data_IF_148482407235
#
_entry.id   IF_148482407235
#
_cell.length_a   1.000
_cell.length_b   1.000
_cell.length_c   1.000
_cell.angle_alpha   90.00
_cell.angle_beta   90.00
_cell.angle_gamma   90.00
#
_symmetry.space_group_name_H-M   'P 1'
#
loop_
_entity.id
_entity.type
_entity.pdbx_description
1 polymer ?
#
# COMPACT_ATOMS: atom_id res chain seq x y z
N UNK A 1 -35.79 10.97 -27.59
CA UNK A 1 -35.26 10.71 -25.83
C UNK A 1 -34.03 10.29 -25.84
N UNK A 2 -33.13 11.44 -25.25
CA UNK A 2 -31.70 11.45 -25.72
C UNK A 2 -31.12 10.57 -24.23
N UNK A 3 -30.65 9.69 -24.56
CA UNK A 3 -29.90 8.42 -24.22
C UNK A 3 -29.21 9.36 -22.40
N UNK A 4 -29.19 9.43 -21.39
CA UNK A 4 -28.16 9.95 -20.60
C UNK A 4 -27.14 8.88 -20.53
N UNK A 5 -26.00 9.02 -20.86
CA UNK A 5 -25.15 8.17 -21.27
C UNK A 5 -24.70 8.21 -19.26
N UNK A 6 -24.83 7.44 -18.90
CA UNK A 6 -24.73 7.10 -17.43
C UNK A 6 -23.06 6.72 -17.27
N UNK A 7 -22.32 7.88 -16.93
CA UNK A 7 -21.13 7.60 -16.87
C UNK A 7 -20.75 6.84 -15.57
N UNK A 8 -19.95 5.34 -15.87
CA UNK A 8 -19.29 4.58 -14.85
C UNK A 8 -18.63 5.62 -13.73
N UNK A 9 -19.05 5.48 -12.60
CA UNK A 9 -18.00 6.41 -11.11
C UNK A 9 -18.01 5.08 -10.75
N UNK A 10 -16.54 5.25 -10.69
CA UNK A 10 -15.69 4.50 -9.96
C UNK A 10 -15.37 5.08 -8.00
N UNK A 11 -15.40 3.77 -7.31
CA UNK A 11 -15.02 3.91 -6.30
C UNK A 11 -14.09 3.68 -5.69
N UNK A 12 -12.77 4.32 -5.16
CA UNK A 12 -11.52 4.42 -4.87
C UNK A 12 -11.42 3.92 -3.03
N UNK A 13 -11.09 2.51 -2.67
CA UNK A 13 -11.00 2.18 -1.85
C UNK A 13 -9.74 2.21 -1.19
N UNK A 14 -8.79 2.69 -1.60
CA UNK A 14 -7.34 2.96 -1.13
C UNK A 14 -7.68 3.89 0.27
N UNK A 15 -6.15 3.78 0.56
CA UNK A 15 -6.37 4.96 2.33
C UNK A 15 -5.93 5.75 1.93
N UNK A 16 -6.86 6.87 2.66
CA UNK A 16 -7.69 8.26 2.27
C UNK A 16 -6.62 8.72 1.33
N UNK A 17 -5.34 9.31 1.56
CA UNK A 17 -4.62 10.14 0.70
C UNK A 17 -3.91 9.52 -0.67
N UNK A 18 -4.27 8.03 -0.78
CA UNK A 18 -3.84 7.79 -2.33
C UNK A 18 -5.04 7.47 -2.77
N UNK A 19 -6.30 7.28 -2.30
CA UNK A 19 -7.65 7.27 -3.00
C UNK A 19 -8.19 8.68 -3.94
N UNK A 20 -7.90 9.98 -2.94
CA UNK A 20 -7.67 11.54 -3.44
C UNK A 20 -6.81 11.32 -4.41
N UNK A 21 -5.60 11.47 -4.54
CA UNK A 21 -4.33 11.20 -5.42
C UNK A 21 -5.42 10.39 -6.57
N UNK A 22 -5.90 9.15 -6.63
CA UNK A 22 -6.33 8.22 -7.90
C UNK A 22 -7.67 8.94 -8.30
N UNK A 23 -8.45 9.57 -7.54
CA UNK A 23 -9.77 10.10 -7.91
C UNK A 23 -9.29 11.67 -8.61
N UNK A 24 -8.34 12.05 -8.27
CA UNK A 24 -8.13 13.28 -9.62
C UNK A 24 -7.24 13.07 -10.64
N UNK A 25 -6.52 11.83 -10.36
CA UNK A 25 -6.05 11.14 -12.10
C UNK A 25 -7.28 10.53 -12.79
N UNK A 26 -8.12 10.23 -12.34
CA UNK A 26 -9.04 9.29 -13.01
C UNK A 26 -9.72 10.96 -13.60
N UNK A 27 -10.73 11.33 -12.74
CA UNK A 27 -11.45 12.73 -13.05
C UNK A 27 -10.33 13.97 -14.09
N UNK A 28 -9.25 13.51 -14.11
CA UNK A 28 -8.43 14.07 -15.19
C UNK A 28 -8.28 14.09 -16.26
N UNK A 29 -8.66 12.61 -16.72
CA UNK A 29 -8.82 11.39 -17.50
C UNK A 29 -10.33 11.30 -17.83
N UNK A 30 -11.39 12.15 -17.59
CA UNK A 30 -12.78 12.32 -17.88
C UNK A 30 -13.77 11.05 -17.19
N UNK A 31 -12.63 10.28 -16.17
CA UNK A 31 -13.94 9.53 -15.66
C UNK A 31 -14.03 9.70 -14.53
N UNK A 32 -15.58 9.96 -13.90
CA UNK A 32 -16.21 10.00 -12.63
C UNK A 32 -15.63 9.01 -11.66
N UNK A 33 -15.22 9.53 -10.59
CA UNK A 33 -14.42 9.00 -9.55
C UNK A 33 -14.69 9.71 -7.92
N UNK A 34 -14.72 8.73 -7.11
CA UNK A 34 -14.76 8.93 -5.83
C UNK A 34 -14.38 8.23 -4.55
N UNK A 35 -13.95 9.04 -3.40
CA UNK A 35 -12.92 7.80 -2.59
C UNK A 35 -13.93 7.71 -1.63
N UNK A 36 -13.88 6.40 -1.11
CA UNK A 36 -14.30 5.89 -0.05
C UNK A 36 -13.48 4.97 0.55
N UNK A 37 -12.54 5.89 1.26
CA UNK A 37 -10.96 4.71 2.14
C UNK A 37 -11.76 3.47 3.33
N UNK A 38 -11.75 2.28 2.50
CA UNK A 38 -11.60 1.27 3.50
C UNK A 38 -10.68 0.68 4.10
N UNK A 39 -9.47 1.29 4.65
CA UNK A 39 -8.37 1.15 4.78
C UNK A 39 -7.88 2.96 5.84
N UNK A 40 -7.83 2.30 6.56
CA UNK A 40 -7.17 3.63 7.74
C UNK A 40 -6.04 3.64 7.92
N UNK A 41 -4.87 4.34 7.60
CA UNK A 41 -3.65 4.44 8.22
C UNK A 41 -3.20 5.46 9.15
N UNK A 42 -2.44 4.91 10.46
CA UNK A 42 -2.15 5.32 11.62
C UNK A 42 -1.08 5.32 11.61
N UNK A 43 -0.41 6.35 12.89
CA UNK A 43 0.76 6.16 13.20
C UNK A 43 0.91 4.78 14.18
N UNK A 44 2.48 4.37 13.86
CA UNK A 44 2.88 2.82 14.59
C UNK A 44 2.29 3.79 16.44
N UNK A 45 2.09 2.41 17.33
CA UNK A 45 1.87 2.45 18.66
C UNK A 45 3.02 3.49 19.32
N UNK A 46 3.00 4.15 20.29
CA UNK A 46 4.06 5.52 20.03
C UNK A 46 5.65 5.32 20.51
N UNK A 47 5.61 4.58 21.63
CA UNK A 47 6.95 4.15 22.27
C UNK A 47 8.06 2.91 21.80
N UNK A 48 7.28 2.46 21.25
CA UNK A 48 8.66 0.57 21.03
C UNK A 48 8.94 1.02 19.49
N UNK A 49 7.87 1.65 18.75
CA UNK A 49 7.71 1.86 17.12
C UNK A 49 8.96 3.34 16.96
N UNK A 50 8.73 3.97 17.74
CA UNK A 50 9.40 5.11 17.50
C UNK A 50 10.92 4.60 17.71
N UNK A 51 11.24 3.79 19.06
CA UNK A 51 12.73 3.44 19.35
C UNK A 51 13.00 2.32 18.13
N UNK A 52 12.33 1.58 17.34
CA UNK A 52 12.73 0.67 17.04
C UNK A 52 13.44 1.45 14.99
N UNK A 53 12.56 2.87 15.10
CA UNK A 53 12.78 2.87 13.69
C UNK A 53 13.75 4.31 14.14
N UNK A 54 14.03 4.70 15.18
CA UNK A 54 15.26 5.75 15.47
C UNK A 54 16.79 4.83 15.21
N UNK A 55 16.58 3.28 15.77
CA UNK A 55 17.79 2.30 15.79
C UNK A 55 17.81 1.61 14.23
N UNK A 56 16.72 2.01 13.43
CA UNK A 56 17.25 1.59 12.08
C UNK A 56 17.49 2.08 11.19
N UNK A 57 17.42 3.72 11.84
CA UNK A 57 18.24 5.02 11.27
C UNK A 57 19.64 5.06 11.52
N UNK A 58 19.93 5.07 12.98
CA UNK A 58 21.30 4.63 13.26
C UNK A 58 22.16 4.20 12.73
N UNK A 59 21.33 2.39 12.51
CA UNK A 59 22.19 1.50 11.49
C UNK A 59 22.12 1.53 9.85
N UNK A 60 21.57 2.42 9.28
CA UNK A 60 21.18 2.11 8.48
C UNK A 60 22.17 1.83 7.09
N UNK A 61 23.23 2.18 7.40
CA UNK A 61 24.29 2.80 6.38
C UNK A 61 25.31 1.12 7.00
N UNK A 62 24.37 -0.33 7.75
CA UNK A 62 25.17 -1.16 8.07
C UNK A 62 24.05 -2.26 6.87
N UNK A 63 23.02 -1.80 6.36
CA UNK A 63 21.88 -2.35 5.49
C UNK A 63 22.39 -2.31 4.08
N UNK A 64 22.38 -3.54 3.52
CA UNK A 64 22.79 -3.59 1.70
C UNK A 64 21.59 -3.16 1.09
N UNK A 65 20.19 -3.08 2.03
CA UNK A 65 19.63 -2.95 1.42
C UNK A 65 18.05 -2.54 2.40
N UNK A 66 16.96 -1.73 1.79
CA UNK A 66 15.65 -1.41 2.47
C UNK A 66 14.42 -1.80 1.57
N UNK A 67 13.82 -2.87 2.08
CA UNK A 67 12.34 -2.83 1.18
C UNK A 67 11.37 -2.00 1.84
N UNK A 68 10.74 -1.48 1.14
CA UNK A 68 9.68 -0.80 1.25
C UNK A 68 8.19 -1.56 0.47
N UNK A 69 6.76 -1.74 1.68
CA UNK A 69 6.02 -2.69 1.40
C UNK A 69 4.80 -1.72 0.72
N UNK A 70 5.48 -0.57 0.72
CA UNK A 70 4.22 0.28 0.68
C UNK A 70 4.91 1.71 0.09
N UNK A 71 3.91 2.50 -0.65
CA UNK A 71 4.14 3.76 -0.58
C UNK A 71 3.65 4.65 0.78
N UNK A 72 2.83 3.95 2.09
CA UNK A 72 2.73 4.70 3.04
C UNK A 72 4.12 4.33 4.47
N UNK A 73 4.47 3.39 3.77
CA UNK A 73 5.92 3.04 4.51
C UNK A 73 6.92 3.74 4.14
N UNK A 74 6.78 4.31 2.94
CA UNK A 74 7.90 5.45 2.52
C UNK A 74 7.47 6.49 3.65
N UNK A 75 6.18 6.66 3.02
CA UNK A 75 5.84 8.20 3.38
C UNK A 75 6.04 8.28 5.18
N UNK A 76 6.12 7.30 5.52
CA UNK A 76 5.70 7.48 6.90
C UNK A 76 7.39 7.11 7.71
N UNK A 77 8.37 5.94 6.89
CA UNK A 77 9.57 6.10 7.60
C UNK A 77 10.09 7.72 7.21
N UNK A 78 10.41 8.24 5.95
CA UNK A 78 11.27 9.13 5.97
C UNK A 78 10.25 10.65 6.74
N UNK A 79 9.23 11.04 6.70
CA UNK A 79 8.15 12.15 7.61
C UNK A 79 8.91 11.77 9.06
N UNK A 80 8.69 10.22 9.58
CA UNK A 80 9.21 10.32 10.93
C UNK A 80 10.68 10.97 11.64
N UNK A 81 11.99 10.71 10.49
CA UNK A 81 12.92 11.53 10.17
C UNK A 81 12.99 12.85 10.59
N UNK A 82 12.11 13.32 10.01
CA UNK A 82 12.36 15.41 9.97
C UNK A 82 11.36 15.59 11.71
N UNK A 83 10.41 14.82 12.18
CA UNK A 83 9.60 15.16 13.39
C UNK A 83 11.30 14.13 14.23
N UNK A 84 11.58 13.06 14.17
CA UNK A 84 12.59 12.73 14.97
C UNK A 84 14.17 13.61 15.20
N UNK A 85 14.70 14.26 14.29
CA UNK A 85 15.68 15.51 14.16
C UNK A 85 15.30 16.68 14.79
N UNK A 86 13.95 17.14 14.55
CA UNK A 86 13.57 18.56 15.23
C UNK A 86 13.17 18.02 17.09
N UNK A 87 13.22 16.85 17.39
CA UNK A 87 12.80 16.51 18.46
C UNK A 87 13.89 16.51 19.82
N UNK A 88 15.22 15.98 18.43
CA UNK A 88 16.30 15.84 19.11
C UNK A 88 16.68 17.37 19.14
N UNK A 89 16.87 18.09 18.29
CA UNK A 89 17.04 19.59 18.36
C UNK A 89 16.39 20.05 19.68
N UNK A 90 15.23 20.00 20.17
CA UNK A 90 14.84 20.16 21.12
C UNK A 90 15.65 19.72 22.58
N UNK A 91 16.20 18.48 22.41
CA UNK A 91 16.90 17.75 23.32
C UNK A 91 18.26 18.22 23.16
N UNK A 92 18.60 18.24 22.59
CA UNK A 92 20.04 18.70 22.25
C UNK A 92 20.78 20.27 22.90
N UNK A 93 19.68 21.02 22.86
CA UNK A 93 20.35 21.92 23.61
C UNK A 93 20.36 21.37 24.84
N UNK A 94 20.47 20.59 25.67
CA UNK A 94 20.79 19.92 26.64
C UNK A 94 21.85 19.27 27.04
N UNK A 95 22.19 18.26 25.37
CA UNK A 95 23.22 17.33 25.45
C UNK A 95 24.59 17.19 24.50
N UNK A 96 24.52 18.33 24.03
CA UNK A 96 25.45 18.34 23.03
C UNK A 96 25.73 16.74 21.92
N UNK A 97 24.90 16.27 21.40
CA UNK A 97 24.53 15.01 20.84
C UNK A 97 24.69 15.05 19.56
N UNK A 98 25.61 15.20 18.55
CA UNK A 98 25.38 15.08 17.27
C UNK A 98 24.04 14.00 16.65
N UNK A 99 23.04 14.63 15.99
CA UNK A 99 21.90 14.01 15.60
C UNK A 99 22.61 12.71 14.27
N UNK A 100 22.14 11.87 15.17
CA UNK A 100 22.56 10.26 14.16
C UNK A 100 21.68 10.40 12.95
N UNK A 101 20.90 11.05 12.48
CA UNK A 101 20.14 11.15 11.00
C UNK A 101 21.13 11.71 10.18
N UNK A 102 21.65 10.09 8.84
CA UNK A 102 22.88 10.90 8.01
C UNK A 102 22.01 12.02 7.24
N UNK A 103 22.94 12.92 6.93
CA UNK A 103 22.74 13.90 5.78
C UNK A 103 22.90 13.52 4.22
N UNK A 104 23.46 12.45 4.33
CA UNK A 104 23.10 11.78 2.94
C UNK A 104 23.15 10.29 2.77
N UNK A 105 22.52 9.98 2.38
CA UNK A 105 22.09 8.05 2.26
C UNK A 105 23.43 7.46 1.25
N UNK A 106 23.99 6.17 1.98
CA UNK A 106 25.15 5.76 1.32
C UNK A 106 24.59 5.36 0.03
N UNK A 107 25.36 5.66 -1.15
CA UNK A 107 25.80 5.23 -2.36
C UNK A 107 25.33 3.91 -2.79
N UNK A 108 25.48 3.40 -1.85
CA UNK A 108 25.94 1.93 -1.61
C UNK A 108 24.13 0.76 -1.08
N UNK A 109 23.78 1.79 -0.72
CA UNK A 109 22.54 1.27 -0.22
C UNK A 109 21.39 0.92 -0.94
N UNK A 110 20.34 -0.06 -1.07
CA UNK A 110 19.55 0.01 -2.13
C UNK A 110 18.16 -0.11 -1.36
N UNK A 111 17.45 0.46 -2.49
CA UNK A 111 15.84 0.73 -1.94
C UNK A 111 15.11 -0.44 -2.59
N UNK A 112 14.09 -1.20 -2.15
CA UNK A 112 13.33 -1.96 -3.21
C UNK A 112 11.76 -1.80 -2.82
N UNK A 113 11.02 -1.60 -3.88
CA UNK A 113 9.56 -1.43 -4.12
C UNK A 113 9.29 -2.65 -4.67
N UNK A 114 7.87 -3.39 -4.62
CA UNK A 114 7.37 -4.70 -5.17
C UNK A 114 6.47 -4.12 -6.22
N UNK A 115 6.31 -2.89 -6.31
CA UNK A 115 4.88 -1.97 -7.57
C UNK A 115 5.66 -0.22 -7.27
N UNK A 116 4.74 -0.18 -8.75
CA UNK A 116 5.19 1.39 -9.02
C UNK A 116 5.18 2.84 -8.26
N UNK A 117 3.61 2.34 -7.56
CA UNK A 117 3.27 3.70 -6.24
C UNK A 117 4.32 3.41 -5.69
N UNK A 118 4.93 2.22 -4.90
CA UNK A 118 6.14 2.49 -3.82
C UNK A 118 7.32 3.48 -4.86
N UNK A 119 8.04 2.73 -5.59
CA UNK A 119 8.43 3.61 -6.65
C UNK A 119 8.94 5.18 -6.86
N UNK A 120 7.42 5.51 -7.40
CA UNK A 120 6.92 7.18 -7.13
C UNK A 120 7.09 7.61 -5.87
N UNK A 121 6.73 6.77 -4.65
CA UNK A 121 6.99 7.98 -3.21
C UNK A 121 8.17 7.33 -2.85
N UNK A 122 9.10 6.40 -2.89
CA UNK A 122 10.75 6.76 -3.10
C UNK A 122 11.32 8.05 -3.91
N UNK A 123 11.11 7.99 -4.95
CA UNK A 123 11.02 8.91 -5.80
C UNK A 123 11.11 10.39 -5.43
N UNK A 124 9.36 10.89 -5.03
CA UNK A 124 9.41 11.41 -4.29
C UNK A 124 9.85 11.99 -3.04
N UNK A 125 10.29 11.20 -2.57
CA UNK A 125 11.25 11.02 -0.75
C UNK A 125 12.76 11.35 -1.53
N UNK A 126 13.21 11.38 -2.41
CA UNK A 126 14.41 12.31 -2.71
C UNK A 126 15.77 10.83 -2.98
N UNK A 127 14.76 9.72 -3.31
CA UNK A 127 15.98 8.34 -3.43
C UNK A 127 16.29 8.21 -4.90
N UNK A 128 17.94 8.81 -5.83
CA UNK A 128 17.55 8.28 -7.11
C UNK A 128 16.99 7.42 -7.74
N UNK A 129 16.90 7.25 -9.14
CA UNK A 129 16.13 5.94 -9.09
C UNK A 129 16.86 4.93 -10.16
N UNK A 130 18.69 5.33 -9.96
CA UNK A 130 19.21 4.14 -9.72
C UNK A 130 19.64 3.35 -8.56
N UNK A 131 19.31 4.01 -7.64
CA UNK A 131 19.55 3.37 -6.41
C UNK A 131 17.84 2.37 -6.07
N UNK A 132 17.17 2.63 -7.04
CA UNK A 132 16.07 1.47 -6.71
C UNK A 132 15.54 0.87 -7.51
N UNK A 133 15.40 -0.73 -6.70
CA UNK A 133 15.20 -1.44 -6.96
C UNK A 133 13.61 -2.34 -7.24
N UNK A 134 13.22 -2.65 -8.79
CA UNK A 134 11.82 -2.76 -8.64
C UNK A 134 11.54 -3.84 -9.69
N UNK A 135 10.46 -4.53 -9.97
CA UNK A 135 9.88 -5.19 -11.12
C UNK A 135 9.49 -4.10 -12.08
N UNK A 136 10.28 -5.14 -13.21
CA UNK A 136 10.07 -4.05 -14.50
C UNK A 136 8.19 -3.40 -14.55
N UNK A 137 8.38 -2.48 -15.64
CA UNK A 137 6.84 -1.28 -15.65
C UNK A 137 5.79 -2.23 -16.35
N UNK A 138 6.14 -3.19 -17.14
CA UNK A 138 5.36 -4.27 -17.71
C UNK A 138 5.24 -5.60 -17.23
N UNK A 139 5.93 -5.99 -16.14
CA UNK A 139 5.73 -7.30 -15.09
C UNK A 139 4.26 -7.67 -15.23
N UNK A 140 4.15 -8.83 -15.11
CA UNK A 140 2.50 -9.38 -14.96
C UNK A 140 2.17 -8.79 -13.87
N UNK A 141 2.67 -8.85 -12.80
CA UNK A 141 2.25 -8.77 -11.47
C UNK A 141 3.43 -7.73 -10.42
N UNK A 142 2.84 -7.12 -9.59
CA UNK A 142 3.68 -5.98 -8.79
C UNK A 142 3.55 -6.64 -7.02
N UNK A 143 4.89 -7.74 -7.14
CA UNK A 143 4.50 -8.25 -5.73
C UNK A 143 5.70 -8.45 -5.00
N UNK A 144 5.53 -8.97 -4.27
CA UNK A 144 7.30 -9.98 -3.65
C UNK A 144 8.05 -11.32 -4.23
N UNK A 145 7.08 -12.03 -4.99
CA UNK A 145 7.62 -12.53 -6.08
C UNK A 145 8.53 -11.79 -6.99
N UNK A 146 7.89 -10.62 -7.74
CA UNK A 146 8.22 -10.14 -9.19
C UNK A 146 9.61 -9.31 -8.79
N UNK A 147 8.95 -9.22 -7.34
CA UNK A 147 10.66 -8.24 -6.87
C UNK A 147 12.01 -9.39 -7.14
N UNK A 148 11.48 -10.80 -6.54
CA UNK A 148 12.42 -11.11 -5.94
C UNK A 148 12.90 -12.03 -7.26
N UNK A 149 12.24 -11.64 -8.46
CA UNK A 149 13.16 -12.05 -9.60
C UNK A 149 13.81 -11.36 -10.08
N UNK A 150 14.01 -10.44 -9.72
CA UNK A 150 14.95 -9.16 -9.99
C UNK A 150 16.22 -9.17 -8.72
N UNK A 151 15.78 -9.24 -7.80
CA UNK A 151 16.94 -9.23 -6.66
C UNK A 151 17.59 -10.56 -6.29
N UNK A 152 16.91 -11.83 -6.41
CA UNK A 152 17.36 -12.79 -6.06
C UNK A 152 18.54 -13.62 -6.59
N UNK A 153 19.24 -13.31 -7.46
CA UNK A 153 20.04 -13.61 -8.06
C UNK A 153 21.30 -12.68 -7.10
N UNK A 154 21.42 -11.94 -6.74
CA UNK A 154 22.90 -11.46 -5.48
C UNK A 154 23.19 -12.05 -4.80
N UNK A 155 24.85 -11.91 -4.49
CA UNK A 155 24.74 -12.08 -3.16
C UNK A 155 24.45 -11.55 -1.95
N UNK A 156 24.17 -12.39 -1.42
CA UNK A 156 22.99 -12.69 0.01
C UNK A 156 23.86 -12.61 1.39
N UNK A 157 24.66 -13.50 1.32
CA UNK A 157 25.19 -14.08 2.37
C UNK A 157 25.82 -13.40 3.40
N UNK A 158 25.40 -12.84 4.48
CA UNK A 158 26.05 -12.29 6.03
C UNK A 158 25.32 -10.96 5.12
N UNK A 159 24.54 -10.74 4.45
CA UNK A 159 23.92 -9.21 4.13
C UNK A 159 23.18 -8.84 5.08
N UNK A 160 22.66 -7.83 5.52
CA UNK A 160 21.27 -6.94 6.26
C UNK A 160 20.69 -6.90 5.69
N UNK A 161 19.35 -6.73 5.73
CA UNK A 161 17.83 -6.06 4.86
C UNK A 161 17.05 -5.45 5.68
N UNK A 162 16.55 -4.18 5.73
CA UNK A 162 15.76 -3.85 6.23
C UNK A 162 14.57 -3.72 5.62
N UNK A 163 13.17 -4.13 6.15
CA UNK A 163 11.81 -4.64 5.61
C UNK A 163 11.06 -3.21 6.51
N UNK A 164 10.68 -2.25 6.17
CA UNK A 164 10.23 -1.11 6.44
C UNK A 164 8.76 -1.56 5.99
N UNK A 165 7.64 -1.54 7.21
CA UNK A 165 6.31 -2.07 6.98
C UNK A 165 5.10 -1.35 7.45
N UNK A 166 3.45 -1.60 7.45
CA UNK A 166 2.87 -1.27 8.70
C UNK A 166 2.65 -2.35 9.42
N UNK A 167 1.97 -1.95 10.56
CA UNK A 167 1.64 -3.16 11.54
C UNK A 167 0.45 -3.48 11.29
N UNK A 168 -0.11 -4.88 11.66
CA UNK A 168 -1.98 -5.12 11.49
C UNK A 168 -2.05 -5.53 13.26
N UNK A 169 -2.79 -4.02 13.94
CA UNK A 169 -2.99 -4.59 15.28
C UNK A 169 -3.89 -6.04 15.89
N UNK A 170 -4.84 -6.40 14.69
CA UNK A 170 -5.59 -7.65 14.85
C UNK A 170 -4.92 -8.68 14.86
N UNK A 171 -3.50 -8.63 14.66
CA UNK A 171 -2.64 -9.91 14.41
C UNK A 171 -1.57 -10.03 15.60
N UNK A 172 -1.83 -8.70 16.44
CA UNK A 172 -0.42 -8.91 17.43
C UNK A 172 -1.03 -9.79 18.09
N UNK A 173 0.32 -11.17 18.41
CA UNK A 173 0.35 -12.15 19.00
C UNK A 173 0.24 -13.76 18.62
N UNK A 174 -0.58 -13.56 16.86
CA UNK A 174 -0.48 -14.31 16.11
C UNK A 174 1.08 -14.18 15.22
N UNK A 175 1.82 -15.13 15.16
CA UNK A 175 2.95 -15.13 14.33
C UNK A 175 2.69 -15.02 12.85
N UNK A 176 1.42 -14.16 12.47
CA UNK A 176 0.55 -13.98 11.25
C UNK A 176 1.46 -13.76 10.19
N UNK A 177 2.16 -14.90 9.51
CA UNK A 177 2.65 -14.56 8.02
C UNK A 177 1.48 -13.99 7.23
N UNK A 178 1.69 -12.68 7.41
CA UNK A 178 0.96 -12.13 5.92
C UNK A 178 1.70 -12.34 4.58
N UNK A 179 1.06 -13.52 4.16
CA UNK A 179 1.52 -14.05 2.86
C UNK A 179 2.26 -12.85 1.67
N UNK A 180 3.20 -12.83 1.39
CA UNK A 180 4.28 -12.71 0.38
C UNK A 180 5.04 -11.52 1.29
N UNK A 181 5.39 -11.18 2.21
CA UNK A 181 5.78 -10.11 2.96
C UNK A 181 6.53 -11.07 3.59
N UNK A 182 6.31 -11.84 4.45
CA UNK A 182 7.42 -13.06 4.99
C UNK A 182 8.07 -13.72 4.41
N UNK A 183 7.19 -13.96 2.73
CA UNK A 183 7.62 -15.24 2.06
C UNK A 183 9.46 -14.15 1.59
N UNK A 184 8.92 -13.01 1.09
CA UNK A 184 10.15 -12.29 0.63
C UNK A 184 11.32 -12.70 1.78
N UNK A 185 11.10 -12.55 3.39
CA UNK A 185 12.39 -12.62 4.09
C UNK A 185 12.51 -13.92 4.37
N UNK A 186 11.47 -14.95 3.98
CA UNK A 186 12.40 -16.06 4.29
C UNK A 186 13.27 -16.65 2.94
N UNK A 187 12.98 -15.82 1.74
CA UNK A 187 13.80 -16.13 1.02
C UNK A 187 15.38 -15.46 1.14
N UNK A 188 15.26 -14.41 1.53
CA UNK A 188 16.13 -13.64 1.91
C UNK A 188 17.22 -14.49 3.04
N UNK A 189 16.51 -14.83 4.11
CA UNK A 189 17.41 -16.01 5.18
C UNK A 189 17.86 -17.01 4.20
N UNK A 190 16.71 -17.70 3.27
CA UNK A 190 17.59 -18.78 2.92
C UNK A 190 18.78 -18.65 1.88
N UNK A 191 19.04 -17.42 1.11
CA UNK A 191 20.22 -16.98 0.93
C UNK A 191 21.17 -16.37 1.85
N UNK A 192 20.96 -16.91 3.14
CA UNK A 192 21.91 -16.34 3.88
C UNK A 192 22.17 -14.77 4.77
N UNK A 193 21.21 -14.35 4.54
CA UNK A 193 20.91 -12.75 4.93
C UNK A 193 20.20 -12.29 6.13
N UNK A 194 20.62 -11.38 6.68
CA UNK A 194 20.07 -10.97 8.18
C UNK A 194 18.50 -10.04 7.92
N UNK A 195 17.29 -10.28 8.05
CA UNK A 195 16.67 -9.35 8.25
C UNK A 195 16.13 -9.22 9.41
N UNK A 196 16.05 -7.18 9.29
CA UNK A 196 15.48 -6.79 10.53
C UNK A 196 14.24 -6.01 9.62
N UNK A 197 13.19 -5.99 10.89
CA UNK A 197 11.45 -5.28 10.11
C UNK A 197 11.16 -3.91 11.23
N UNK A 198 10.83 -3.28 10.77
CA UNK A 198 10.47 -1.98 11.44
C UNK A 198 9.24 -1.40 10.96
N UNK A 199 8.14 -1.36 11.50
CA UNK A 199 6.60 -1.08 11.76
C UNK A 199 6.75 0.43 12.11
N UNK A 200 6.51 1.09 10.80
CA UNK A 200 6.10 2.28 11.23
C UNK A 200 4.87 3.30 11.13
N UNK A 201 3.89 2.48 10.41
CA UNK A 201 2.48 3.07 10.73
C UNK A 201 1.46 1.30 11.22
N UNK A 202 0.44 1.60 11.10
CA UNK A 202 -0.71 1.00 11.67
C UNK A 202 -1.66 1.00 10.75
N UNK A 203 -2.18 -0.08 10.14
CA UNK A 203 -3.52 -0.32 9.10
C UNK A 203 -4.07 -1.28 10.36
N UNK A 204 -5.68 -0.11 9.93
CA UNK A 204 -6.99 -0.24 10.98
C UNK A 204 -8.23 -0.27 10.13
N UNK A 205 -9.20 -0.99 10.08
CA UNK A 205 -10.87 -0.83 9.72
C UNK A 205 -10.93 1.19 9.80
N UNK A 206 -11.15 1.54 8.77
CA UNK A 206 -11.78 3.06 8.80
C UNK A 206 -13.21 3.13 10.16
N UNK A 207 -13.01 4.10 10.62
CA UNK A 207 -14.45 4.56 11.20
C UNK A 207 -15.34 5.15 9.89
N UNK A 208 -15.98 4.29 9.37
CA UNK A 208 -17.14 4.89 8.65
C UNK A 208 -18.22 5.97 8.83
N UNK A 209 -18.50 7.24 8.16
CA UNK A 209 -19.32 8.13 8.84
C UNK A 209 -20.44 8.14 8.48
N UNK A 210 -21.99 8.33 8.54
CA UNK A 210 -23.19 7.80 8.25
C UNK A 210 -23.24 8.62 6.43
N UNK A 211 -23.03 9.28 6.15
CA UNK A 211 -22.82 9.44 4.80
C UNK A 211 -22.27 8.40 3.96
N UNK A 212 -20.86 8.34 4.13
CA UNK A 212 -19.72 6.84 3.66
C UNK A 212 -20.55 5.52 3.67
N UNK A 213 -21.50 5.18 4.88
CA UNK A 213 -22.27 4.21 4.88
C UNK A 213 -23.61 3.89 3.98
N UNK A 214 -23.84 4.74 3.94
CA UNK A 214 -25.33 5.24 2.84
C UNK A 214 -24.76 5.33 1.58
N UNK A 215 -23.45 5.88 1.00
CA UNK A 215 -22.58 6.18 -0.10
C UNK A 215 -22.53 4.20 -0.64
N UNK A 216 -21.89 3.63 0.37
CA UNK A 216 -21.75 2.25 0.33
C UNK A 216 -23.04 1.42 -0.20
N UNK A 217 -23.95 1.76 0.62
CA UNK A 217 -25.49 0.96 0.43
C UNK A 217 -25.94 1.54 -1.36
N UNK A 218 -25.36 2.40 -1.47
CA UNK A 218 -26.87 3.17 -2.94
C UNK A 218 -25.46 2.52 -3.98
N UNK A 219 -24.12 2.44 -3.94
CA UNK A 219 -22.89 1.66 -4.40
C UNK A 219 -23.13 0.32 -5.02
N UNK A 220 -23.53 -0.17 -3.70
CA UNK A 220 -24.42 -1.49 -4.21
C UNK A 220 -25.47 -1.92 -5.04
N UNK A 221 -25.61 -0.90 -6.34
CA UNK A 221 -27.18 -1.56 -6.96
C UNK A 221 -26.74 0.27 -8.02
N UNK A 222 -26.01 0.94 -7.87
CA UNK A 222 -26.58 2.08 -8.92
C UNK A 222 -25.39 2.15 -9.98
N UNK A 223 -24.75 1.05 -10.26
CA UNK A 223 -23.70 0.89 -11.09
C UNK A 223 -23.18 1.36 -11.31
N UNK A 224 -22.33 1.46 -10.03
CA UNK A 224 -21.00 2.26 -9.22
C UNK A 224 -19.56 0.97 -9.82
N UNK A 225 -18.73 1.07 -10.05
CA UNK A 225 -17.08 0.26 -10.16
C UNK A 225 -16.75 0.59 -9.11
N UNK A 226 -16.36 -1.08 -8.04
CA UNK A 226 -15.44 -0.81 -6.79
C UNK A 226 -14.26 -1.15 -7.57
N UNK A 227 -13.19 0.05 -7.19
CA UNK A 227 -11.60 -0.24 -7.28
C UNK A 227 -10.96 -0.97 -5.96
N UNK A 228 -10.67 -2.37 -5.69
CA UNK A 228 -10.15 -2.89 -4.93
C UNK A 228 -8.80 -3.00 -5.31
N UNK A 229 -7.56 -2.93 -4.25
CA UNK A 229 -6.01 -2.83 -4.73
C UNK A 229 -5.60 -3.80 -3.24
N UNK A 230 -6.39 -4.27 -2.30
CA UNK A 230 -6.12 -5.10 -1.01
C UNK A 230 -7.78 -5.83 -1.13
N UNK A 231 -7.64 -7.29 -0.13
CA UNK A 231 -7.96 -7.86 0.41
C UNK A 231 -8.88 -7.50 1.72
N UNK A 232 -7.72 -6.54 2.16
CA UNK A 232 -8.15 -6.23 3.74
C UNK A 232 -9.29 -5.42 3.32
N UNK A 233 -9.19 -4.70 2.77
CA UNK A 233 -10.28 -3.22 1.84
C UNK A 233 -11.63 -3.83 1.35
N UNK A 234 -11.22 -5.10 1.17
CA UNK A 234 -12.91 -6.15 0.98
C UNK A 234 -13.17 -6.12 2.25
N UNK A 235 -12.67 -7.30 3.37
CA UNK A 235 -13.19 -7.34 4.63
C UNK A 235 -13.28 -6.61 5.64
N UNK A 236 -12.87 -5.34 5.63
CA UNK A 236 -13.33 -4.45 6.25
C UNK A 236 -14.58 -3.57 5.82
N UNK A 237 -14.93 -3.77 4.27
CA UNK A 237 -16.33 -3.50 3.67
C UNK A 237 -17.44 -4.54 4.60
N UNK A 238 -16.94 -5.64 4.11
CA UNK A 238 -18.19 -6.88 4.45
C UNK A 238 -18.43 -7.00 5.97
N UNK A 239 -17.27 -7.17 6.77
CA UNK A 239 -17.70 -7.02 8.28
C UNK A 239 -17.78 -5.78 8.41
N UNK A 240 -18.15 -4.76 8.23
CA UNK A 240 -18.96 -3.43 8.51
C UNK A 240 -20.55 -4.17 9.07
N UNK A 241 -20.64 -3.42 10.63
CA UNK A 241 -21.81 -4.05 10.69
C UNK A 241 -23.39 -3.71 9.96
N UNK A 242 -23.07 -2.24 9.80
CA UNK A 242 -24.02 -1.48 9.00
C UNK A 242 -24.55 -1.92 7.91
N UNK A 243 -23.22 -2.59 7.26
CA UNK A 243 -23.64 -2.95 5.88
C UNK A 243 -23.55 -4.66 5.58
N UNK A 244 -23.37 -5.13 6.72
CA UNK A 244 -23.35 -6.95 7.04
C UNK A 244 -25.04 -7.39 6.02
N UNK A 245 -25.94 -6.72 5.84
CA UNK A 245 -26.95 -6.92 5.40
C UNK A 245 -27.13 -7.00 4.06
N UNK A 246 -25.93 -6.55 3.32
CA UNK A 246 -26.33 -5.57 2.07
C UNK A 246 -26.02 -7.06 0.98
N UNK A 247 -26.44 -7.85 -0.01
CA UNK A 247 -26.04 -8.12 -1.18
C UNK A 247 -25.55 -7.61 -2.05
N UNK A 248 -24.45 -8.09 -2.46
CA UNK A 248 -23.16 -7.48 -3.72
C UNK A 248 -23.61 -8.10 -4.73
N UNK A 249 -24.89 -9.15 -5.02
CA UNK A 249 -25.17 -9.22 -6.44
C UNK A 249 -24.83 -8.64 -7.38
N UNK A 250 -25.57 -7.73 -7.01
CA UNK A 250 -26.06 -6.51 -8.29
C UNK A 250 -24.35 -5.36 -8.47
N UNK A 251 -23.38 -5.27 -7.23
CA UNK A 251 -22.44 -4.81 -7.67
C UNK A 251 -21.36 -5.00 -8.77
N UNK A 252 -20.53 -4.05 -9.03
CA UNK A 252 -19.15 -4.28 -10.12
C UNK A 252 -18.58 -4.02 -9.21
N UNK A 253 -17.12 -4.57 -9.51
CA UNK A 253 -15.71 -4.26 -8.99
C UNK A 253 -14.49 -4.89 -10.11
N UNK A 254 -13.41 -3.82 -9.92
CA UNK A 254 -12.44 -4.13 -11.02
C UNK A 254 -11.32 -4.40 -9.51
N UNK A 255 -10.57 -6.01 -9.57
CA UNK A 255 -9.46 -6.12 -8.64
C UNK A 255 -8.26 -6.38 -9.48
N UNK A 256 -7.40 -5.23 -8.50
CA UNK A 256 -6.02 -5.34 -9.06
C UNK A 256 -5.07 -6.33 -8.64
N UNK A 257 -5.39 -7.11 -8.38
CA UNK A 257 -5.15 -9.12 -7.94
C UNK A 257 -5.64 -10.11 -8.10
N UNK A 258 -4.69 -11.31 -8.43
CA UNK A 258 -5.78 -12.70 -8.31
C UNK A 258 -6.48 -12.55 -6.89
N UNK A 259 -5.95 -12.49 -5.43
CA UNK A 259 -5.82 -12.73 -4.77
C UNK A 259 -7.26 -11.46 -4.24
N UNK A 260 -7.08 -10.71 -4.64
CA UNK A 260 -8.14 -9.31 -4.18
C UNK A 260 -9.43 -9.97 -5.17
N UNK A 261 -9.27 -10.42 -6.47
CA UNK A 261 -10.58 -10.99 -7.62
C UNK A 261 -11.33 -12.05 -6.47
N UNK A 262 -10.58 -13.14 -5.82
CA UNK A 262 -11.20 -13.89 -5.36
C UNK A 262 -11.98 -13.93 -4.05
N UNK A 263 -11.39 -12.89 -3.29
CA UNK A 263 -11.42 -12.44 -2.35
C UNK A 263 -13.14 -11.48 -2.40
N UNK A 264 -13.16 -10.80 -3.57
CA UNK A 264 -14.38 -10.00 -3.90
C UNK A 264 -15.37 -10.46 -4.27
N UNK A 265 -15.32 -12.30 -5.19
CA UNK A 265 -15.88 -12.91 -5.49
C UNK A 265 -16.45 -13.67 -4.25
N UNK A 266 -15.71 -13.88 -3.31
CA UNK A 266 -16.04 -14.76 -2.11
C UNK A 266 -17.16 -13.91 -1.76
N UNK A 267 -16.88 -12.49 -1.75
CA UNK A 267 -17.83 -11.62 -1.02
C UNK A 267 -19.35 -11.20 -1.45
N UNK A 268 -19.24 -12.32 -2.85
CA UNK A 268 -20.83 -12.22 -2.94
C UNK A 268 -20.86 -11.29 -4.16
N UNK A 269 -19.85 -10.60 -4.54
CA UNK A 269 -20.29 -9.47 -5.70
C UNK A 269 -20.53 -9.93 -7.43
N UNK A 270 -21.42 -9.71 -8.24
CA UNK A 270 -21.52 -9.64 -9.41
C UNK A 270 -20.86 -10.24 -10.52
N UNK A 271 -20.36 -8.94 -10.26
CA UNK A 271 -19.43 -8.84 -11.92
C UNK A 271 -17.91 -7.91 -10.83
N UNK A 272 -16.67 -9.27 -11.16
CA UNK A 272 -15.58 -9.15 -10.72
C UNK A 272 -14.40 -8.97 -12.31
N UNK A 273 -13.51 -8.31 -12.60
CA UNK A 273 -13.04 -8.24 -13.54
C UNK A 273 -11.25 -7.80 -13.09
N UNK A 274 -10.75 -8.35 -13.52
CA UNK A 274 -8.93 -8.66 -12.65
C UNK A 274 -8.79 -6.84 -13.60
N UNK A 275 -7.75 -6.72 -12.83
CA UNK A 275 -6.79 -5.67 -13.95
C UNK A 275 -5.44 -5.47 -13.72
N UNK A 276 -4.55 -4.72 -13.97
CA UNK A 276 -3.19 -4.35 -13.60
C UNK A 276 -3.72 -3.45 -12.46
N UNK A 277 -2.24 -2.99 -11.89
CA UNK A 277 -2.65 -2.05 -11.26
C UNK A 277 -2.20 -0.84 -11.45
N UNK A 278 -2.01 -0.27 -12.07
CA UNK A 278 -1.50 0.62 -13.52
C UNK A 278 -2.80 1.52 -13.33
N UNK A 279 -2.81 2.61 -13.27
CA UNK A 279 -3.84 4.00 -13.60
C UNK A 279 -4.55 3.46 -14.94
N UNK A 280 -3.75 3.59 -15.96
CA UNK A 280 -4.46 2.54 -17.71
C UNK A 280 -4.64 1.50 -17.66
N UNK A 281 -4.10 0.47 -17.71
CA UNK A 281 -4.75 -0.42 -17.30
C UNK A 281 -6.34 -0.66 -16.84
N UNK A 282 -6.49 0.13 -15.37
CA UNK A 282 -8.03 0.16 -15.24
C UNK A 282 -8.47 1.03 -15.43
N UNK A 283 -8.23 1.99 -16.13
CA UNK A 283 -9.08 3.09 -17.26
C UNK A 283 -9.77 1.58 -18.66
N UNK A 284 -8.54 1.33 -19.05
CA UNK A 284 -9.03 0.06 -20.23
C UNK A 284 -10.10 -0.69 -19.24
N UNK A 285 -10.08 -1.32 -18.67
CA UNK A 285 -11.17 -2.48 -17.68
C UNK A 285 -12.15 -1.84 -17.56
N UNK A 286 -12.15 -0.42 -16.99
CA UNK A 286 -13.56 0.11 -16.55
C UNK A 286 -14.08 0.46 -18.18
N UNK A 287 -13.37 0.72 -18.84
CA UNK A 287 -14.42 1.17 -20.43
C UNK A 287 -15.06 0.01 -21.03
N UNK A 288 -14.04 -1.55 -20.29
CA UNK A 288 -14.71 -2.75 -21.32
C UNK A 288 -16.11 -3.12 -20.06
N UNK A 289 -15.97 -2.61 -18.87
CA UNK A 289 -16.99 -3.09 -17.64
C UNK A 289 -18.09 -2.01 -18.36
N UNK A 290 -18.08 -1.03 -18.87
CA UNK A 290 -19.35 0.02 -19.25
C UNK A 290 -19.57 -0.39 -20.69
N UNK A 291 -19.10 -1.12 -21.68
CA UNK A 291 -19.33 -1.89 -22.76
C UNK A 291 -19.99 -2.92 -22.80
N UNK A 292 -19.86 -3.82 -21.80
CA UNK A 292 -20.72 -5.23 -21.78
C UNK A 292 -21.41 -5.18 -20.46
N UNK A 293 -21.57 -3.98 -19.56
CA UNK A 293 -22.88 -4.07 -18.80
C UNK A 293 -23.22 -2.60 -18.67
N UNK A 294 -23.99 -1.82 -19.57
CA UNK A 294 -24.19 -0.43 -19.45
C UNK A 294 -25.59 0.00 -18.94
#
# INVERSE_FOLDING_TARGET
MSAVVRTVRVIVTRPAREAQRWVQQFQQGGVAAEALPLIEIAPAPAAASAQALWQAWDTLDSYAACLFVSGNAVDYFFRQKDTLALDQHKNLAINNIASPVPNQLSPKLRFMAPGPGTVAALVAAGIPAGQIDAPALDARQFDSQALWDVIGQRDWQGRRVLVVRGENPGLVGQTATLPGRDWIARQWGAAGAQVDFVSVYQRRAPRLTNAQLQRARVAASDGSVWLFSSTEAVANLVNEPVLGAIGWSGARAVATHPRILDAVRAAGWGVVVASRPALKDIRDTLASIESLYP
#
